data_IF_721806127710
#
_entry.id   IF_721806127710
#
_cell.length_a   1.000
_cell.length_b   1.000
_cell.length_c   1.000
_cell.angle_alpha   90.00
_cell.angle_beta   90.00
_cell.angle_gamma   90.00
#
_symmetry.space_group_name_H-M   'P 1'
#
loop_
_entity.id
_entity.type
_entity.pdbx_description
1 polymer ?
#
# COMPACT_ATOMS: atom_id res chain seq x y z
N UNK A 1 -9.22 9.39 -3.13
CA UNK A 1 -9.86 8.09 -4.31
C UNK A 1 -10.60 7.48 -2.85
N UNK A 2 -11.82 7.70 -2.95
CA UNK A 2 -12.86 7.12 -1.30
C UNK A 2 -13.06 5.57 -1.92
N UNK A 3 -13.70 4.52 -1.35
CA UNK A 3 -14.20 3.78 -1.69
C UNK A 3 -15.51 3.59 -2.35
N UNK A 4 -16.39 4.37 -2.20
CA UNK A 4 -17.23 4.90 -3.19
C UNK A 4 -17.19 5.65 -4.84
N UNK A 5 -15.91 6.19 -4.89
CA UNK A 5 -15.03 6.64 -6.04
C UNK A 5 -14.79 5.66 -7.16
N UNK A 6 -14.44 4.47 -5.97
CA UNK A 6 -13.87 3.46 -6.75
C UNK A 6 -15.50 2.60 -7.28
N UNK A 7 -16.27 2.40 -6.41
CA UNK A 7 -17.48 1.67 -6.77
C UNK A 7 -18.23 2.32 -7.77
N UNK A 8 -18.34 3.82 -7.82
CA UNK A 8 -18.93 4.37 -9.15
C UNK A 8 -17.93 4.33 -10.38
N UNK A 9 -16.79 3.98 -10.50
CA UNK A 9 -15.68 3.60 -11.67
C UNK A 9 -16.03 2.43 -11.69
N UNK A 10 -16.21 1.20 -11.10
CA UNK A 10 -16.46 -0.02 -11.24
C UNK A 10 -18.01 -0.16 -11.84
N UNK A 11 -18.98 0.80 -11.62
CA UNK A 11 -20.28 0.42 -12.24
C UNK A 11 -20.26 1.36 -13.61
N UNK A 12 -19.29 2.36 -14.31
CA UNK A 12 -19.07 2.78 -15.30
C UNK A 12 -18.78 1.73 -16.70
N UNK A 13 -18.07 1.28 -15.95
CA UNK A 13 -16.93 -0.21 -16.45
C UNK A 13 -18.12 -0.91 -16.54
N UNK A 14 -18.97 -1.06 -15.65
CA UNK A 14 -20.23 -2.60 -16.26
C UNK A 14 -21.30 -1.69 -17.18
N UNK A 15 -21.80 -0.18 -17.33
CA UNK A 15 -22.15 0.29 -18.22
C UNK A 15 -21.84 0.60 -19.43
N UNK A 16 -20.68 0.41 -19.55
CA UNK A 16 -19.23 0.19 -20.90
C UNK A 16 -19.68 -1.09 -21.41
N UNK A 17 -19.95 -2.36 -20.68
CA UNK A 17 -19.68 -3.52 -20.82
C UNK A 17 -18.08 -4.08 -20.96
N UNK A 18 -17.63 -3.15 -20.19
CA UNK A 18 -16.14 -4.19 -20.24
C UNK A 18 -15.83 -4.86 -18.81
N UNK A 19 -16.49 -5.10 -18.19
CA UNK A 19 -16.61 -6.12 -16.87
C UNK A 19 -18.08 -6.20 -16.72
N UNK A 20 -18.46 -7.11 -15.91
CA UNK A 20 -20.01 -8.35 -15.78
C UNK A 20 -20.37 -7.59 -14.32
N UNK A 21 -21.12 -7.75 -13.88
CA UNK A 21 -21.79 -6.94 -12.65
C UNK A 21 -21.23 -7.72 -11.39
N UNK A 22 -21.25 -8.78 -11.70
CA UNK A 22 -21.05 -10.07 -10.75
C UNK A 22 -19.18 -9.87 -10.22
N UNK A 23 -18.63 -9.03 -11.18
CA UNK A 23 -17.11 -9.01 -10.88
C UNK A 23 -16.88 -7.31 -10.13
N UNK A 24 -18.34 -6.95 -9.28
CA UNK A 24 -18.23 -5.79 -8.73
C UNK A 24 -18.57 -5.95 -7.21
N UNK A 25 -17.15 -6.68 -6.63
CA UNK A 25 -17.61 -6.67 -5.18
C UNK A 25 -18.42 -5.87 -4.27
N UNK A 26 -18.87 -6.67 -3.19
CA UNK A 26 -19.54 -5.58 -2.22
C UNK A 26 -18.65 -4.48 -1.94
N UNK A 27 -18.98 -3.04 -1.43
CA UNK A 27 -18.62 -1.86 -0.76
C UNK A 27 -17.89 -2.14 0.62
N UNK A 28 -18.65 -2.81 0.98
CA UNK A 28 -17.70 -3.42 2.54
C UNK A 28 -16.41 -4.03 2.51
N UNK A 29 -16.14 -4.87 1.38
CA UNK A 29 -14.84 -5.70 0.42
C UNK A 29 -14.27 -5.24 0.47
N UNK A 30 -14.45 -4.28 -0.44
CA UNK A 30 -13.15 -2.96 -0.82
C UNK A 30 -12.99 -2.12 0.16
N UNK A 31 -14.04 -1.87 1.14
CA UNK A 31 -13.43 -1.10 2.18
C UNK A 31 -12.23 -2.03 2.91
N UNK A 32 -12.69 -3.42 3.26
CA UNK A 32 -11.72 -4.39 4.13
C UNK A 32 -10.54 -4.10 3.37
N UNK A 33 -10.40 -4.34 2.14
CA UNK A 33 -9.02 -4.26 1.56
C UNK A 33 -8.16 -3.39 1.18
N UNK A 34 -8.92 -2.28 1.34
CA UNK A 34 -8.50 -0.75 1.30
C UNK A 34 -7.69 -0.89 2.50
N UNK A 35 -8.76 -1.29 3.58
CA UNK A 35 -7.80 -1.20 4.75
C UNK A 35 -6.57 -1.67 5.26
N UNK A 36 -7.07 -3.42 4.69
CA UNK A 36 -5.83 -4.26 5.21
C UNK A 36 -4.39 -3.77 4.11
N UNK A 37 -4.87 -3.37 3.10
CA UNK A 37 -3.53 -3.22 1.70
C UNK A 37 -3.05 -1.65 2.89
N UNK A 38 -3.62 -0.72 3.14
CA UNK A 38 -3.04 0.28 3.40
C UNK A 38 -2.28 0.52 5.11
N UNK A 39 -2.58 -0.91 5.75
CA UNK A 39 -1.76 -1.27 6.82
C UNK A 39 -0.81 -1.85 6.69
N UNK A 40 -0.33 -2.47 5.69
CA UNK A 40 0.15 -3.37 5.26
C UNK A 40 1.61 -2.83 4.18
N UNK A 41 1.33 -1.67 3.45
CA UNK A 41 2.00 -0.54 3.57
C UNK A 41 3.06 0.55 3.95
N UNK A 42 1.60 0.78 5.32
CA UNK A 42 2.36 1.53 6.51
C UNK A 42 3.53 0.88 7.10
N UNK A 43 3.45 -0.30 7.24
CA UNK A 43 4.03 -1.61 8.16
C UNK A 43 5.14 -1.65 7.25
N UNK A 44 5.47 -1.95 6.62
CA UNK A 44 6.55 -1.51 4.90
C UNK A 44 7.29 -0.55 5.26
N UNK A 45 6.68 -0.03 5.30
CA UNK A 45 7.81 1.70 5.08
C UNK A 45 8.16 2.04 6.08
N UNK A 46 7.76 1.38 7.36
CA UNK A 46 7.82 1.95 8.90
C UNK A 46 9.12 0.13 8.97
N UNK A 47 9.57 -0.52 8.10
CA UNK A 47 10.32 -1.61 8.54
C UNK A 47 11.50 -1.09 7.74
N UNK A 48 11.32 -0.40 6.41
CA UNK A 48 12.38 -0.08 5.77
C UNK A 48 13.15 1.22 6.30
N UNK A 49 12.37 1.93 7.34
CA UNK A 49 13.06 3.02 7.27
C UNK A 49 14.19 2.77 9.17
N UNK A 50 13.60 1.59 9.52
CA UNK A 50 14.38 1.13 10.54
C UNK A 50 15.89 0.50 10.05
N UNK A 51 15.67 -0.51 8.89
CA UNK A 51 16.52 -0.86 7.96
C UNK A 51 17.46 -0.26 7.45
N UNK A 52 16.93 1.02 7.33
CA UNK A 52 17.87 2.54 6.73
C UNK A 52 18.66 3.02 7.63
N UNK A 53 18.02 3.03 9.03
CA UNK A 53 18.61 3.21 10.05
C UNK A 53 19.68 2.74 10.78
N UNK A 54 19.17 1.25 9.96
CA UNK A 54 20.73 0.27 10.75
C UNK A 54 21.68 0.74 9.72
N UNK A 55 21.48 0.24 8.35
CA UNK A 55 23.19 0.62 7.20
C UNK A 55 23.67 2.05 7.58
N UNK A 56 23.01 3.18 7.95
CA UNK A 56 23.27 4.37 8.11
C UNK A 56 24.15 4.30 9.57
N UNK A 57 24.37 3.36 10.66
CA UNK A 57 25.40 3.42 11.68
C UNK A 57 26.50 2.43 11.54
N UNK A 58 26.41 1.62 10.52
CA UNK A 58 27.67 0.96 10.06
C UNK A 58 28.67 1.77 9.28
N UNK A 59 27.95 2.54 8.42
CA UNK A 59 29.15 3.30 7.64
C UNK A 59 29.75 4.57 8.85
N UNK A 60 29.04 4.83 9.61
CA UNK A 60 29.68 5.98 10.15
C UNK A 60 30.88 5.70 11.66
N UNK A 61 30.60 4.34 12.02
CA UNK A 61 31.41 3.77 12.62
C UNK A 61 32.84 3.12 12.47
N UNK A 62 32.88 2.94 11.01
CA UNK A 62 33.85 2.14 10.48
C UNK A 62 35.21 3.46 10.40
N UNK A 63 35.38 4.13 10.79
CA UNK A 63 36.24 5.63 10.60
C UNK A 63 36.91 5.84 11.76
N UNK A 64 37.63 5.17 12.50
CA UNK A 64 38.74 5.27 14.23
C UNK A 64 39.46 4.21 14.60
N UNK A 65 39.99 4.03 13.46
CA UNK A 65 41.70 3.64 13.68
C UNK A 65 42.58 3.53 12.05
N UNK A 66 43.34 4.62 12.16
CA UNK A 66 44.83 4.59 11.72
C UNK A 66 45.67 5.24 12.64
N UNK A 67 46.29 5.03 13.63
CA UNK A 67 47.66 5.45 14.39
C UNK A 67 48.96 6.47 13.81
#
# INVERSE_FOLDING_TARGET
>A
MSTKDMVLELNKLVAEGEIQKDEVLEIKTIESWITRYSASLHKESAEQRVIGKANKRIENGGNSKNS
#
